data_IF_320113520934
#
_entry.id   IF_320113520934
#
_cell.length_a   1.000
_cell.length_b   1.000
_cell.length_c   1.000
_cell.angle_alpha   90.00
_cell.angle_beta   90.00
_cell.angle_gamma   90.00
#
_symmetry.space_group_name_H-M   'P 1'
#
loop_
_entity.id
_entity.type
_entity.pdbx_description
1 polymer ?
#
# COMPACT_ATOMS: atom_id res chain seq x y z
N UNK A 1 8.09 -41.96 -80.06
CA UNK A 1 6.66 -41.24 -79.88
C UNK A 1 7.35 -39.84 -79.69
N UNK A 2 7.21 -38.91 -80.48
CA UNK A 2 6.01 -38.26 -80.88
C UNK A 2 5.81 -37.22 -79.54
N UNK A 3 6.49 -35.40 -80.03
CA UNK A 3 5.81 -34.20 -80.37
C UNK A 3 4.49 -33.73 -79.77
N UNK A 4 4.48 -32.47 -79.18
CA UNK A 4 3.28 -31.46 -79.77
C UNK A 4 2.99 -30.76 -78.02
N UNK A 5 3.70 -29.65 -77.91
CA UNK A 5 2.82 -28.25 -78.52
C UNK A 5 1.41 -27.88 -77.55
N UNK A 6 0.99 -26.84 -76.87
CA UNK A 6 1.46 -25.74 -77.37
C UNK A 6 0.92 -24.55 -76.12
N UNK A 7 1.41 -23.35 -75.86
CA UNK A 7 1.09 -21.93 -76.30
C UNK A 7 -0.20 -21.60 -75.41
N UNK A 8 -0.04 -20.32 -74.78
CA UNK A 8 -0.57 -18.98 -74.81
C UNK A 8 -0.09 -18.08 -73.74
N UNK A 9 0.77 -17.46 -74.18
CA UNK A 9 0.53 -15.77 -73.82
C UNK A 9 -0.08 -15.11 -72.69
N UNK A 10 0.43 -14.12 -72.04
CA UNK A 10 -0.64 -12.71 -71.38
C UNK A 10 0.47 -11.42 -71.07
N UNK A 11 0.84 -10.87 -71.82
CA UNK A 11 1.70 -9.57 -71.03
C UNK A 11 0.48 -8.73 -70.61
N UNK A 12 1.54 -7.71 -69.32
CA UNK A 12 1.83 -6.67 -69.36
C UNK A 12 2.90 -6.20 -68.01
N UNK A 13 2.95 -5.01 -69.12
CA UNK A 13 3.87 -3.76 -68.46
C UNK A 13 2.87 -3.08 -67.80
N UNK A 14 3.76 -2.16 -65.98
CA UNK A 14 3.46 -1.15 -65.61
C UNK A 14 4.51 -0.76 -64.56
N UNK A 15 5.09 -0.04 -65.24
CA UNK A 15 5.77 1.11 -64.46
C UNK A 15 4.82 1.60 -63.09
N UNK A 16 6.22 2.10 -61.98
CA UNK A 16 6.29 3.38 -61.19
C UNK A 16 5.76 3.02 -59.65
N UNK A 17 6.47 3.57 -58.82
CA UNK A 17 6.18 3.45 -57.32
C UNK A 17 6.87 3.19 -56.32
N UNK A 18 8.00 4.09 -56.31
CA UNK A 18 8.84 4.03 -54.99
C UNK A 18 8.34 4.96 -54.01
N UNK A 19 7.41 4.12 -53.02
CA UNK A 19 6.49 4.82 -51.90
C UNK A 19 7.40 4.82 -51.05
N UNK A 20 7.98 6.01 -50.48
CA UNK A 20 8.83 6.50 -49.61
C UNK A 20 7.71 6.56 -48.62
N UNK A 21 7.00 6.13 -47.75
CA UNK A 21 6.22 6.27 -46.35
C UNK A 21 6.88 7.26 -45.58
N UNK A 22 6.91 8.36 -45.38
CA UNK A 22 7.00 8.91 -44.34
C UNK A 22 6.83 8.70 -42.80
N UNK A 23 8.03 9.37 -41.71
CA UNK A 23 7.40 8.77 -40.48
C UNK A 23 5.98 9.92 -39.87
N UNK A 24 5.40 9.22 -39.96
CA UNK A 24 3.91 9.84 -39.19
C UNK A 24 3.97 10.12 -38.00
N UNK A 25 4.19 11.28 -37.36
CA UNK A 25 3.75 12.21 -36.26
C UNK A 25 2.89 11.64 -35.77
N UNK A 26 2.44 10.75 -34.26
CA UNK A 26 1.29 10.75 -33.73
C UNK A 26 1.27 11.29 -32.69
N UNK A 27 0.80 12.44 -32.85
CA UNK A 27 0.48 13.55 -31.90
C UNK A 27 -0.82 12.63 -31.21
N UNK A 28 -0.31 12.50 -29.70
CA UNK A 28 -1.14 11.94 -28.74
C UNK A 28 -1.67 12.99 -28.16
N UNK A 29 -2.27 13.10 -28.59
CA UNK A 29 -4.13 14.33 -28.32
C UNK A 29 -4.52 13.35 -27.24
N UNK A 30 -3.68 13.45 -25.62
CA UNK A 30 -4.82 13.14 -24.38
C UNK A 30 -6.44 13.95 -24.29
N UNK A 31 -7.10 12.55 -24.05
CA UNK A 31 -8.69 13.67 -23.88
C UNK A 31 -8.29 13.70 -22.50
N UNK A 32 -8.76 15.09 -22.04
CA UNK A 32 -9.15 15.92 -20.79
C UNK A 32 -9.73 15.28 -19.91
N UNK A 33 -9.24 15.33 -18.88
CA UNK A 33 -9.63 14.80 -17.51
C UNK A 33 -11.46 15.55 -17.60
N UNK A 34 -11.85 15.40 -16.68
CA UNK A 34 -13.16 15.63 -16.01
C UNK A 34 -13.32 16.45 -15.07
N UNK A 35 -13.44 18.12 -15.46
CA UNK A 35 -13.49 19.15 -14.63
C UNK A 35 -14.77 18.57 -13.40
N UNK A 36 -14.08 18.76 -12.04
CA UNK A 36 -15.15 18.45 -10.88
C UNK A 36 -15.54 20.18 -10.85
N UNK A 37 -16.91 19.94 -10.79
CA UNK A 37 -17.53 21.71 -10.31
C UNK A 37 -17.57 21.53 -8.68
N UNK A 38 -16.23 22.59 -8.65
CA UNK A 38 -16.48 23.08 -7.32
C UNK A 38 -17.44 23.50 -7.00
N UNK A 39 -18.66 23.10 -5.69
CA UNK A 39 -19.92 23.49 -5.26
C UNK A 39 -19.27 24.44 -4.05
N UNK A 40 -19.67 25.48 -3.74
CA UNK A 40 -19.28 26.16 -2.32
C UNK A 40 -19.86 25.46 -1.14
N UNK A 41 -19.02 24.92 -0.17
CA UNK A 41 -20.37 24.04 1.44
C UNK A 41 -20.54 25.38 2.24
N UNK A 42 -22.19 25.69 1.80
CA UNK A 42 -22.34 26.83 2.74
C UNK A 42 -22.26 26.30 3.86
N UNK A 43 -21.36 26.45 4.87
CA UNK A 43 -21.45 26.33 6.50
C UNK A 43 -22.36 26.63 7.13
N UNK A 44 -23.24 25.53 8.01
CA UNK A 44 -24.34 25.11 8.99
C UNK A 44 -23.97 26.68 9.37
N UNK A 45 -24.44 27.90 9.96
CA UNK A 45 -24.83 28.85 11.24
C UNK A 45 -25.31 28.37 11.91
N UNK A 46 -24.52 27.91 13.04
CA UNK A 46 -24.48 27.57 14.54
C UNK A 46 -25.30 28.80 15.55
N UNK A 47 -26.41 29.14 15.99
CA UNK A 47 -26.55 30.72 16.50
C UNK A 47 -26.43 30.60 17.50
N UNK A 48 -24.99 31.10 18.44
CA UNK A 48 -24.51 31.45 19.95
C UNK A 48 -25.55 32.52 20.15
N UNK A 49 -26.99 31.85 20.97
CA UNK A 49 -27.72 32.83 21.41
C UNK A 49 -28.23 32.07 22.92
N UNK A 50 -27.11 33.06 24.06
CA UNK A 50 -27.57 33.55 25.54
C UNK A 50 -27.43 31.97 26.57
N UNK A 51 -27.29 32.51 27.24
CA UNK A 51 -27.29 32.44 28.78
C UNK A 51 -27.09 30.82 29.58
N UNK A 52 -26.64 31.29 30.49
CA UNK A 52 -26.87 31.01 31.87
C UNK A 52 -26.62 29.15 32.80
N UNK A 53 -26.54 29.02 34.16
CA UNK A 53 -26.00 28.55 34.79
C UNK A 53 -24.78 27.43 35.23
N UNK A 54 -24.13 27.48 35.90
CA UNK A 54 -24.63 26.81 37.23
C UNK A 54 -23.45 25.88 37.57
N UNK A 55 -22.52 25.72 38.02
CA UNK A 55 -22.24 25.87 40.02
C UNK A 55 -22.43 24.41 40.35
N UNK A 56 -21.01 24.96 41.32
CA UNK A 56 -20.47 23.05 41.75
C UNK A 56 -19.45 22.69 41.88
N UNK A 57 -18.69 23.50 42.78
CA UNK A 57 -17.29 23.07 43.38
C UNK A 57 -17.88 22.32 44.79
N UNK A 58 -17.76 20.92 44.83
CA UNK A 58 -17.72 20.06 45.78
C UNK A 58 -16.62 19.18 45.81
N UNK A 59 -15.60 19.09 46.59
CA UNK A 59 -14.04 18.12 46.58
C UNK A 59 -14.96 17.65 48.05
N UNK A 60 -15.07 16.40 47.96
CA UNK A 60 -15.21 15.47 49.41
C UNK A 60 -14.58 13.76 48.38
N UNK A 61 -14.19 13.23 48.54
CA UNK A 61 -13.81 11.71 48.48
C UNK A 61 -12.43 11.05 48.17
N UNK A 62 -12.10 10.66 49.09
CA UNK A 62 -10.96 10.10 49.08
C UNK A 62 -11.09 8.70 48.75
N UNK A 63 -10.24 8.23 47.44
CA UNK A 63 -10.20 6.61 47.83
C UNK A 63 -9.02 6.32 46.59
N UNK A 64 -8.12 5.91 47.03
CA UNK A 64 -6.88 5.27 46.19
C UNK A 64 -6.97 4.48 45.33
N UNK A 65 -7.05 5.86 44.10
CA UNK A 65 -7.57 5.11 42.78
C UNK A 65 -6.12 5.31 41.83
N UNK A 66 -5.19 4.82 41.48
CA UNK A 66 -4.23 5.15 40.70
C UNK A 66 -4.84 6.29 39.57
N UNK A 67 -4.05 7.26 39.29
CA UNK A 67 -4.44 7.76 37.94
C UNK A 67 -3.51 7.14 37.30
N UNK A 68 -4.57 6.08 36.47
CA UNK A 68 -3.90 5.25 35.24
C UNK A 68 -3.92 6.39 34.02
N UNK A 69 -2.48 6.92 34.40
CA UNK A 69 -2.21 7.81 33.12
C UNK A 69 -2.17 7.30 31.69
N UNK A 70 -2.76 7.46 31.34
CA UNK A 70 -2.85 6.87 30.19
C UNK A 70 -1.51 6.38 29.36
N UNK A 71 -1.64 4.86 29.72
CA UNK A 71 -0.55 3.82 28.76
C UNK A 71 -1.84 3.48 27.62
N UNK A 72 -1.31 4.62 26.40
CA UNK A 72 -2.11 4.71 25.41
C UNK A 72 -0.61 3.74 24.57
N UNK A 73 -0.10 2.91 24.99
CA UNK A 73 0.77 1.73 24.61
C UNK A 73 -0.36 0.18 25.09
N UNK A 74 -0.94 -0.17 23.71
CA UNK A 74 -1.38 -1.44 23.57
C UNK A 74 -0.93 -2.66 24.27
N UNK A 75 -1.53 -2.83 25.54
CA UNK A 75 -1.06 -3.65 25.83
C UNK A 75 -1.21 -5.68 25.71
N UNK A 76 -1.88 -5.07 24.18
CA UNK A 76 -1.90 -6.39 23.45
C UNK A 76 -0.73 -6.83 23.22
N UNK A 77 0.03 -5.62 22.41
CA UNK A 77 1.33 -5.76 21.36
C UNK A 77 2.98 -6.34 22.14
N UNK A 78 2.79 -7.52 21.71
CA UNK A 78 4.14 -8.53 22.26
C UNK A 78 5.37 -7.69 22.22
N UNK A 79 6.21 -7.95 23.54
CA UNK A 79 6.86 -7.14 23.99
C UNK A 79 8.13 -7.51 22.84
N UNK A 80 8.45 -8.44 22.56
CA UNK A 80 9.70 -8.78 21.40
C UNK A 80 9.46 -8.42 19.87
N UNK A 81 8.09 -7.67 19.48
CA UNK A 81 7.78 -6.98 18.52
C UNK A 81 8.05 -5.12 19.35
N UNK A 82 7.41 -4.82 20.40
CA UNK A 82 8.09 -3.30 20.90
C UNK A 82 9.98 -3.09 20.95
N UNK A 83 10.62 -4.28 21.28
CA UNK A 83 11.89 -4.36 21.11
C UNK A 83 12.83 -4.76 19.70
N UNK A 84 11.84 -4.75 18.33
CA UNK A 84 12.55 -4.59 17.16
C UNK A 84 12.24 -3.43 16.31
N UNK A 85 13.50 -2.58 15.94
CA UNK A 85 14.06 -1.78 15.53
C UNK A 85 12.96 -1.34 14.00
N UNK A 86 12.43 -2.48 13.28
CA UNK A 86 11.37 -2.15 12.34
C UNK A 86 9.79 -2.00 12.64
N UNK A 87 9.80 -2.03 14.02
CA UNK A 87 8.34 -1.87 14.22
C UNK A 87 8.11 -0.60 14.59
N UNK A 88 7.22 0.58 14.36
CA UNK A 88 7.10 1.56 14.57
C UNK A 88 5.85 1.90 15.25
N UNK A 89 5.10 0.55 15.82
CA UNK A 89 3.65 0.99 16.46
C UNK A 89 2.57 1.87 15.73
N UNK A 90 1.81 2.14 16.43
CA UNK A 90 0.73 3.40 15.41
C UNK A 90 1.28 4.79 14.38
N UNK A 91 2.10 4.59 13.55
CA UNK A 91 1.87 5.74 12.52
C UNK A 91 1.45 5.61 11.09
N UNK A 92 1.08 6.99 11.20
CA UNK A 92 0.15 7.10 9.61
C UNK A 92 0.63 6.89 8.89
N UNK A 93 0.06 6.46 7.69
CA UNK A 93 0.30 5.98 6.37
C UNK A 93 1.36 6.95 5.49
N UNK A 94 1.28 8.47 6.06
CA UNK A 94 2.27 9.51 5.22
C UNK A 94 3.27 9.50 6.19
N UNK A 95 3.28 9.11 7.26
CA UNK A 95 4.70 9.07 8.34
C UNK A 95 5.31 7.79 7.75
N UNK A 96 5.24 6.40 7.90
CA UNK A 96 5.25 5.41 6.52
C UNK A 96 5.84 5.89 5.58
N UNK A 97 5.01 6.83 4.67
CA UNK A 97 5.78 7.20 3.32
C UNK A 97 7.15 8.11 3.31
N UNK A 98 7.25 8.91 4.60
CA UNK A 98 8.83 9.87 4.76
C UNK A 98 9.34 9.09 5.20
N UNK A 99 9.27 7.89 6.09
CA UNK A 99 10.27 6.64 6.85
C UNK A 99 10.69 6.00 5.35
N UNK A 100 9.81 5.51 4.81
CA UNK A 100 10.33 4.55 2.86
C UNK A 100 10.47 5.33 1.47
N UNK A 101 10.70 6.97 2.03
CA UNK A 101 11.32 7.89 0.64
C UNK A 101 12.68 7.94 1.11
N UNK A 102 13.58 7.61 0.09
CA UNK A 102 14.88 7.85 -0.25
C UNK A 102 15.66 6.80 0.30
N UNK A 103 14.54 5.64 0.56
CA UNK A 103 15.13 4.31 1.38
C UNK A 103 15.57 3.26 0.16
N UNK A 104 16.94 2.11 0.24
CA UNK A 104 17.07 1.00 -0.94
C UNK A 104 15.59 0.19 -1.00
N UNK A 105 15.70 -0.43 -2.09
CA UNK A 105 14.77 -2.41 -2.10
C UNK A 105 15.12 -2.83 -0.85
N UNK A 106 14.39 -3.27 -0.20
CA UNK A 106 14.43 -4.43 0.63
C UNK A 106 14.02 -3.96 2.13
N UNK A 107 14.02 -2.64 2.38
CA UNK A 107 13.93 -1.55 3.35
C UNK A 107 12.15 -2.00 3.73
N UNK A 108 12.15 -2.41 5.03
CA UNK A 108 10.67 -2.47 5.50
C UNK A 108 10.49 -1.90 6.95
N UNK A 109 9.11 -1.90 7.09
CA UNK A 109 8.35 -1.24 8.15
C UNK A 109 7.87 -2.14 8.91
N UNK A 110 7.14 -2.24 10.14
CA UNK A 110 5.57 -3.15 10.16
C UNK A 110 5.31 -1.96 11.40
N UNK A 111 3.79 -1.76 11.22
CA UNK A 111 2.77 -0.45 12.00
C UNK A 111 2.00 -1.74 12.56
N UNK A 112 1.29 -0.76 13.26
CA UNK A 112 -0.33 -1.27 14.01
C UNK A 112 -1.50 -1.16 12.44
N UNK A 113 -2.12 -2.16 12.81
CA UNK A 113 -3.60 -1.83 11.14
C UNK A 113 -4.42 -1.27 12.38
N UNK A 114 -4.72 -0.18 11.59
CA UNK A 114 -6.36 0.66 11.76
C UNK A 114 -7.58 -0.07 12.65
N UNK A 115 -7.57 -1.52 12.36
CA UNK A 115 -8.60 -2.79 12.90
C UNK A 115 -8.61 -3.10 13.94
N UNK A 116 -7.52 -2.51 14.62
CA UNK A 116 -7.56 -2.66 16.38
C UNK A 116 -7.75 -4.22 16.66
N UNK A 117 -7.67 -5.17 15.93
CA UNK A 117 -7.81 -6.45 16.45
C UNK A 117 -6.59 -7.11 16.82
N UNK A 118 -5.49 -6.66 17.30
CA UNK A 118 -3.93 -7.02 16.80
C UNK A 118 -3.66 -7.46 15.45
N UNK A 119 -3.96 -6.97 14.64
CA UNK A 119 -3.73 -6.91 13.11
C UNK A 119 -2.48 -6.00 12.77
N UNK A 120 -1.37 -6.29 12.03
CA UNK A 120 -0.77 -5.40 11.50
C UNK A 120 -0.26 -5.17 9.92
N UNK A 121 0.31 -3.96 9.07
CA UNK A 121 0.93 -3.49 8.29
C UNK A 121 2.36 -3.55 7.87
N UNK A 122 2.78 -4.71 7.23
CA UNK A 122 4.17 -4.19 7.15
C UNK A 122 4.19 -3.63 5.40
N UNK A 123 5.20 -2.15 5.25
CA UNK A 123 5.33 -1.71 4.34
C UNK A 123 6.86 -2.48 3.95
N UNK A 124 7.02 -2.63 2.48
CA UNK A 124 8.23 -2.83 2.38
C UNK A 124 8.37 -2.08 0.87
N UNK A 125 9.72 -1.67 0.48
CA UNK A 125 10.25 -0.95 -0.88
C UNK A 125 10.65 -1.99 -1.41
N UNK A 126 10.49 -1.67 -2.78
CA UNK A 126 10.83 -2.58 -3.88
C UNK A 126 10.40 -2.03 -5.19
N UNK A 127 11.64 -1.72 -5.89
CA UNK A 127 11.62 -1.13 -7.25
C UNK A 127 11.20 0.19 -7.08
N UNK A 128 11.73 1.01 -6.38
CA UNK A 128 11.38 2.01 -5.81
C UNK A 128 9.76 2.24 -5.48
N UNK A 129 9.06 1.51 -5.40
CA UNK A 129 7.61 1.33 -4.96
C UNK A 129 7.14 1.20 -3.54
N UNK A 130 6.19 1.56 -2.88
CA UNK A 130 6.49 1.03 -1.57
C UNK A 130 4.93 0.09 -1.88
N UNK A 131 5.70 -1.23 -1.26
CA UNK A 131 4.42 -2.00 -1.48
C UNK A 131 3.59 -2.89 0.20
N UNK A 132 2.47 -2.21 0.37
CA UNK A 132 1.61 -2.61 2.02
C UNK A 132 1.43 -3.72 1.48
N UNK A 133 1.26 -4.87 3.08
CA UNK A 133 0.96 -6.22 3.53
C UNK A 133 0.46 -6.07 4.45
N UNK A 134 -0.80 -6.93 4.21
CA UNK A 134 -1.74 -6.94 5.72
C UNK A 134 -1.00 -8.48 6.17
N UNK A 135 -1.30 -8.01 7.49
CA UNK A 135 -0.18 -9.36 8.49
C UNK A 135 -2.17 -9.48 9.42
N UNK A 136 -2.83 -10.51 9.11
CA UNK A 136 -3.72 -11.17 9.58
C UNK A 136 -3.18 -12.04 10.94
N UNK A 137 -4.52 -11.58 11.83
CA UNK A 137 -4.27 -12.32 13.17
C UNK A 137 -5.17 -13.44 13.24
N UNK A 138 -4.82 -14.74 13.49
CA UNK A 138 -6.38 -15.71 13.08
C UNK A 138 -6.10 -16.73 14.09
N UNK A 139 -6.67 -17.06 15.04
CA UNK A 139 -6.53 -18.54 15.47
C UNK A 139 -5.40 -18.27 17.04
N UNK A 140 -4.68 -16.93 17.24
CA UNK A 140 -3.51 -17.13 17.79
C UNK A 140 -2.67 -16.80 16.75
N UNK A 141 -2.32 -17.05 15.36
CA UNK A 141 -1.33 -17.01 14.58
C UNK A 141 -1.19 -16.05 13.59
N UNK A 142 -0.13 -15.88 13.22
CA UNK A 142 0.16 -14.30 11.90
C UNK A 142 0.50 -14.95 10.88
N UNK A 143 0.02 -14.25 9.85
CA UNK A 143 0.98 -14.39 8.31
C UNK A 143 -0.03 -13.47 7.35
N UNK A 144 0.48 -12.74 6.33
CA UNK A 144 0.19 -12.48 5.23
C UNK A 144 -1.09 -13.05 4.07
N UNK A 145 -1.71 -14.27 4.93
CA UNK A 145 -3.15 -14.80 4.64
C UNK A 145 -3.62 -15.22 5.89
N UNK A 146 -4.80 -15.63 5.64
CA UNK A 146 -5.72 -15.77 6.97
C UNK A 146 -5.42 -17.02 7.56
N UNK A 147 -4.57 -18.15 6.50
CA UNK A 147 -4.56 -18.97 6.94
C UNK A 147 -3.13 -19.38 8.68
N UNK A 148 -2.71 -18.11 8.36
CA UNK A 148 -1.92 -17.86 9.89
C UNK A 148 -0.43 -19.14 9.70
N UNK A 149 0.15 -18.39 9.36
CA UNK A 149 1.22 -19.94 9.31
C UNK A 149 2.49 -19.59 10.33
N UNK A 150 2.66 -18.65 11.13
CA UNK A 150 3.47 -18.37 12.54
C UNK A 150 2.87 -17.78 13.76
N UNK A 151 3.54 -18.16 14.57
CA UNK A 151 2.96 -17.67 16.13
C UNK A 151 3.30 -16.64 16.69
N UNK A 152 3.80 -16.00 15.86
CA UNK A 152 4.16 -14.64 16.00
C UNK A 152 4.55 -13.60 14.93
N UNK A 153 4.36 -12.53 15.12
CA UNK A 153 4.61 -11.51 13.79
C UNK A 153 6.44 -11.32 13.63
N UNK A 154 7.28 -11.60 14.88
CA UNK A 154 8.38 -11.43 14.67
C UNK A 154 9.13 -12.70 14.08
N UNK A 155 8.67 -13.89 14.26
CA UNK A 155 8.68 -14.98 13.67
C UNK A 155 8.55 -14.70 11.80
N UNK A 156 7.42 -14.61 11.64
CA UNK A 156 7.20 -14.51 10.34
C UNK A 156 7.69 -13.34 9.64
N UNK A 157 8.18 -12.29 10.19
CA UNK A 157 9.58 -11.29 9.59
C UNK A 157 10.81 -11.98 9.33
N UNK A 158 10.92 -12.68 10.71
CA UNK A 158 12.72 -13.64 10.37
C UNK A 158 12.44 -14.56 9.34
N UNK A 159 11.26 -14.92 9.42
CA UNK A 159 11.30 -16.15 8.60
C UNK A 159 11.26 -15.60 6.61
N UNK A 160 10.99 -14.76 6.44
CA UNK A 160 10.65 -13.10 4.93
C UNK A 160 11.73 -12.40 5.14
N UNK A 161 12.93 -12.83 6.49
CA UNK A 161 14.36 -12.24 5.91
C UNK A 161 15.10 -12.95 5.46
N UNK A 162 14.78 -14.22 5.56
CA UNK A 162 15.71 -15.68 5.28
C UNK A 162 15.17 -16.17 3.40
N UNK A 163 13.67 -15.47 3.57
CA UNK A 163 13.08 -16.18 2.66
C UNK A 163 12.28 -15.47 1.53
N UNK A 164 12.15 -14.95 0.49
CA UNK A 164 11.96 -13.88 -0.47
C UNK A 164 10.13 -13.89 -0.61
N UNK A 165 9.67 -12.61 -0.53
CA UNK A 165 8.65 -12.74 -0.19
C UNK A 165 7.94 -13.15 -1.67
N UNK A 166 8.65 -13.60 -2.57
CA UNK A 166 7.81 -14.03 -3.77
C UNK A 166 6.69 -15.42 -3.67
N UNK A 167 7.30 -16.19 -2.47
CA UNK A 167 6.22 -17.57 -2.19
C UNK A 167 5.19 -17.16 -1.91
N UNK A 168 4.88 -15.71 -1.01
CA UNK A 168 3.63 -14.66 -1.00
C UNK A 168 2.99 -14.35 -2.38
N UNK A 169 3.89 -13.68 -3.20
CA UNK A 169 3.71 -12.89 -4.44
C UNK A 169 4.68 -12.35 -5.26
N UNK A 170 4.70 -13.36 -5.94
CA UNK A 170 5.91 -13.37 -7.43
C UNK A 170 6.51 -11.82 -7.46
N UNK A 171 5.34 -10.97 -7.65
CA UNK A 171 5.72 -9.36 -7.86
C UNK A 171 6.86 -8.97 -6.45
N UNK A 172 6.93 -9.42 -5.37
CA UNK A 172 7.81 -9.14 -4.57
C UNK A 172 8.78 -10.56 -4.27
N UNK A 173 9.29 -10.43 -5.40
CA UNK A 173 11.12 -11.25 -5.68
C UNK A 173 12.41 -10.29 -4.58
N UNK A 174 11.90 -9.99 -3.63
CA UNK A 174 12.45 -9.46 -2.67
C UNK A 174 12.49 -9.90 -1.14
N UNK A 175 13.25 -9.95 -0.37
CA UNK A 175 13.69 -9.72 1.30
C UNK A 175 13.51 -9.37 2.11
N UNK A 176 13.15 -9.14 3.09
CA UNK A 176 13.02 -8.09 4.28
C UNK A 176 14.84 -7.76 4.80
N UNK A 177 14.79 -6.90 3.99
CA UNK A 177 17.27 -6.80 4.59
C UNK A 177 16.94 -5.66 5.32
N UNK A 178 16.78 -4.33 5.14
CA UNK A 178 16.85 -3.11 6.22
C UNK A 178 15.92 -2.75 6.83
N UNK A 179 16.49 -2.62 8.28
CA UNK A 179 15.72 -1.91 9.09
C UNK A 179 16.20 -0.60 9.47
#
# INVERSE_FOLDING_TARGET
QTLGTSTSTAFQAASGGSLRKQPTTTTITSPAAPVIPSTPLVGPIYNNTGSSGGGGSTASGDTRGTAMFRMVGDADTPADLRAAEWYWGNISRDEVKEKMTDVPDGSFLVRDASSGNGEYTLTLKKDGTDRVIKIFHTQDKYGFTRDGSHNSVVDLINFYRNVSLKEYNTILDIKLLYT
#
